data_IF_638014007748
#
_entry.id   IF_638014007748
#
_cell.length_a   1.000
_cell.length_b   1.000
_cell.length_c   1.000
_cell.angle_alpha   90.00
_cell.angle_beta   90.00
_cell.angle_gamma   90.00
#
_symmetry.space_group_name_H-M   'P 1'
#
loop_
_entity.id
_entity.type
_entity.pdbx_description
1 polymer ?
#
# COMPACT_ATOMS: atom_id res chain seq x y z
N UNK A 1 5.73 18.47 -5.82
CA UNK A 1 5.20 17.52 -5.19
C UNK A 1 5.26 16.22 -4.65
N UNK A 2 5.01 15.60 -2.98
CA UNK A 2 5.74 14.58 -2.71
C UNK A 2 4.07 13.80 -2.49
N UNK A 3 4.16 12.71 -2.68
CA UNK A 3 3.03 11.25 -2.94
C UNK A 3 3.89 10.21 -2.51
N UNK A 4 3.43 9.34 -0.93
CA UNK A 4 4.11 8.39 -0.60
C UNK A 4 3.05 7.38 -0.11
N UNK A 5 3.04 6.07 0.18
CA UNK A 5 3.13 5.09 0.77
C UNK A 5 3.52 4.77 2.08
N UNK A 6 2.55 4.60 2.83
CA UNK A 6 3.65 3.96 4.05
C UNK A 6 2.80 2.89 5.08
N UNK A 7 3.04 1.33 4.80
CA UNK A 7 2.42 0.65 6.12
C UNK A 7 2.93 0.69 7.16
N UNK A 8 2.08 1.04 8.09
CA UNK A 8 2.28 1.66 9.48
C UNK A 8 2.09 0.71 10.48
N UNK A 9 1.73 -0.79 10.08
CA UNK A 9 1.98 -2.35 11.01
C UNK A 9 0.76 -1.96 12.08
N UNK A 10 -0.24 -2.44 12.60
CA UNK A 10 -1.58 -2.09 13.54
C UNK A 10 -1.58 -0.67 13.80
N UNK A 11 -1.33 0.87 13.12
CA UNK A 11 -1.44 1.48 13.92
C UNK A 11 -2.91 1.94 14.82
N UNK A 12 -3.97 1.12 14.70
CA UNK A 12 -5.05 1.19 15.75
C UNK A 12 -4.67 1.00 16.88
N UNK A 13 -4.08 0.37 17.48
CA UNK A 13 -3.29 -0.05 18.65
C UNK A 13 -2.71 0.65 18.93
N UNK A 14 -2.09 1.85 18.58
CA UNK A 14 -1.57 3.35 19.21
C UNK A 14 -2.71 4.21 19.36
N UNK A 15 -3.98 3.97 19.68
CA UNK A 15 -5.29 4.64 20.21
C UNK A 15 -6.51 4.10 20.55
N UNK A 16 -6.75 4.89 21.96
CA UNK A 16 -8.11 4.27 22.52
C UNK A 16 -9.76 4.34 21.35
N UNK A 17 -10.37 4.18 21.88
CA UNK A 17 -11.43 4.05 21.31
C UNK A 17 -12.31 5.83 20.90
N UNK A 18 -11.74 7.01 21.54
CA UNK A 18 -11.93 8.37 21.21
C UNK A 18 -10.67 9.14 19.89
N UNK A 19 -10.26 8.02 19.60
CA UNK A 19 -8.60 8.20 18.38
C UNK A 19 -7.65 9.13 19.65
N UNK A 20 -7.42 8.98 20.61
CA UNK A 20 -6.13 9.90 20.82
C UNK A 20 -5.28 8.54 21.33
N UNK A 21 -4.10 9.20 21.21
CA UNK A 21 -2.67 9.12 21.65
C UNK A 21 -2.72 7.79 22.68
N UNK A 22 -2.36 6.63 22.82
CA UNK A 22 -1.81 5.66 24.22
C UNK A 22 -0.39 5.89 24.19
N UNK A 23 0.16 7.27 24.63
CA UNK A 23 1.36 7.34 24.91
C UNK A 23 2.21 6.92 26.10
N UNK A 24 1.91 5.45 26.56
CA UNK A 24 2.10 4.68 27.19
C UNK A 24 3.50 3.53 26.96
N UNK A 25 3.80 3.19 28.15
CA UNK A 25 5.21 2.23 28.15
C UNK A 25 4.33 0.34 27.93
N UNK A 26 3.10 0.74 27.47
CA UNK A 26 2.40 -0.61 27.43
C UNK A 26 3.04 -1.25 26.09
N UNK A 27 2.59 -2.33 25.80
CA UNK A 27 3.28 -3.45 24.34
C UNK A 27 2.19 -2.75 23.45
N UNK A 28 3.03 -2.43 22.39
CA UNK A 28 2.20 -2.24 21.06
C UNK A 28 1.81 -3.44 20.53
N UNK A 29 1.58 -3.67 19.34
CA UNK A 29 1.11 -4.34 18.06
C UNK A 29 2.55 -5.37 17.96
N UNK A 30 3.52 -4.74 17.90
CA UNK A 30 5.08 -4.94 17.32
C UNK A 30 6.01 -5.91 18.75
N UNK A 31 6.39 -6.59 18.28
CA UNK A 31 7.31 -7.46 19.50
C UNK A 31 8.40 -6.68 19.63
N UNK A 32 8.67 -6.85 21.11
CA UNK A 32 9.94 -5.48 21.91
C UNK A 32 9.70 -3.90 21.78
N UNK A 33 8.84 -3.25 21.36
CA UNK A 33 8.33 -2.18 20.77
C UNK A 33 6.91 -1.70 22.05
N UNK A 34 7.25 -1.08 23.25
CA UNK A 34 6.18 -0.28 23.48
C UNK A 34 5.09 1.01 22.31
N UNK A 35 3.69 1.29 22.81
CA UNK A 35 2.97 2.43 22.43
C UNK A 35 3.80 3.47 22.23
N UNK A 36 4.57 3.97 23.35
CA UNK A 36 5.07 5.31 22.94
C UNK A 36 6.08 5.84 22.12
N UNK A 37 6.88 4.25 21.91
CA UNK A 37 8.39 4.07 20.84
C UNK A 37 8.11 3.99 19.57
N UNK A 38 6.81 3.20 19.77
CA UNK A 38 6.17 3.30 17.77
C UNK A 38 5.42 4.64 17.74
N UNK A 39 4.81 5.22 18.41
CA UNK A 39 4.19 6.44 18.16
C UNK A 39 5.45 7.61 18.06
N UNK A 40 6.41 7.64 18.61
CA UNK A 40 6.84 8.70 18.40
C UNK A 40 8.15 8.12 17.50
N UNK A 41 8.37 7.33 17.20
CA UNK A 41 8.96 6.28 15.87
C UNK A 41 8.09 7.08 14.65
N UNK A 42 6.82 6.74 14.57
CA UNK A 42 6.05 7.23 13.47
C UNK A 42 6.19 8.74 13.33
N UNK A 43 5.98 9.45 14.30
CA UNK A 43 6.11 10.55 14.26
C UNK A 43 7.32 11.46 13.52
N UNK A 44 8.48 10.93 13.94
CA UNK A 44 9.98 11.11 13.34
C UNK A 44 9.45 10.94 11.62
N UNK A 45 9.28 9.64 11.50
CA UNK A 45 9.61 9.08 9.92
C UNK A 45 8.39 9.97 9.13
N UNK A 46 7.24 10.46 9.57
CA UNK A 46 6.41 11.04 9.46
C UNK A 46 6.82 12.85 8.75
N UNK A 47 7.51 13.13 10.18
CA UNK A 47 8.69 14.37 9.86
C UNK A 47 9.19 14.20 8.81
N UNK A 48 10.17 13.76 8.64
CA UNK A 48 11.02 13.52 7.79
C UNK A 48 10.88 13.08 6.44
N UNK A 49 9.98 12.16 6.00
CA UNK A 49 8.92 12.69 5.10
C UNK A 49 8.02 13.23 4.30
N UNK A 50 8.18 14.64 4.97
CA UNK A 50 7.30 16.07 4.41
C UNK A 50 6.92 15.81 3.38
N UNK A 51 6.00 14.71 2.91
CA UNK A 51 5.03 14.39 1.76
C UNK A 51 3.75 15.69 2.21
N UNK A 52 3.35 15.89 0.45
CA UNK A 52 1.95 16.62 0.69
C UNK A 52 1.05 15.63 0.47
N UNK A 53 1.06 14.09 0.88
CA UNK A 53 0.26 12.86 1.03
C UNK A 53 0.57 11.94 1.08
N UNK A 54 0.18 10.93 2.11
CA UNK A 54 1.08 9.80 2.23
C UNK A 54 -0.56 8.72 2.11
N UNK A 55 -0.45 7.92 1.86
CA UNK A 55 -1.87 6.27 1.47
C UNK A 55 -1.01 6.01 2.90
N UNK A 56 -1.93 5.78 3.38
CA UNK A 56 -1.41 4.89 5.20
C UNK A 56 -1.90 3.66 4.98
N UNK A 57 -1.77 2.44 4.92
CA UNK A 57 -1.62 1.47 4.83
C UNK A 57 -1.75 0.62 6.33
N UNK A 58 -2.85 0.02 6.77
CA UNK A 58 -3.10 -0.35 8.49
C UNK A 58 -3.21 0.99 9.00
N UNK A 59 -4.26 1.62 8.60
CA UNK A 59 -4.44 2.79 9.22
C UNK A 59 -5.86 2.39 10.21
N UNK A 60 -5.94 2.98 11.14
CA UNK A 60 -6.21 2.94 12.41
C UNK A 60 -8.06 2.21 11.60
N UNK A 61 -8.64 1.51 12.64
CA UNK A 61 -10.27 0.63 12.32
C UNK A 61 -10.86 2.01 12.43
N UNK A 62 -11.76 1.77 11.62
CA UNK A 62 -13.34 3.20 10.98
C UNK A 62 -14.59 2.28 11.73
N UNK A 63 -15.31 2.38 12.41
CA UNK A 63 -16.68 1.74 12.54
C UNK A 63 -17.61 2.87 13.59
N UNK A 64 -18.46 1.83 14.10
CA UNK A 64 -19.59 2.81 15.48
C UNK A 64 -18.64 3.09 16.42
N UNK A 65 -17.84 2.39 17.13
CA UNK A 65 -16.94 2.22 17.88
C UNK A 65 -15.16 3.33 18.03
N UNK A 66 -14.99 3.23 16.77
CA UNK A 66 -13.79 4.38 16.52
C UNK A 66 -13.68 5.12 15.23
N UNK A 67 -12.94 6.14 14.98
CA UNK A 67 -12.57 6.61 13.84
C UNK A 67 -11.42 6.76 13.20
N UNK A 68 -11.29 6.34 12.48
CA UNK A 68 -9.79 6.31 11.44
C UNK A 68 -9.40 7.95 10.90
N UNK A 69 -10.45 8.39 10.69
CA UNK A 69 -10.22 9.91 10.55
C UNK A 69 -9.73 10.59 11.96
N UNK A 70 -10.57 10.15 13.00
CA UNK A 70 -10.06 11.05 14.24
C UNK A 70 -9.28 10.54 14.78
N UNK A 71 -8.61 9.63 14.50
CA UNK A 71 -6.93 8.96 15.19
C UNK A 71 -6.08 9.87 14.08
N UNK A 72 -6.12 9.65 13.15
CA UNK A 72 -5.06 10.32 11.65
C UNK A 72 -4.72 11.76 12.45
N UNK A 73 -6.02 12.36 11.91
CA UNK A 73 -5.69 14.07 12.41
C UNK A 73 -5.43 14.05 13.41
N UNK A 74 -6.06 13.23 15.22
CA UNK A 74 -4.81 13.62 16.15
C UNK A 74 -3.62 13.53 16.33
N UNK A 75 -2.82 12.25 15.57
CA UNK A 75 -1.46 12.32 15.17
C UNK A 75 -0.62 12.86 14.58
N UNK A 76 -1.82 13.87 13.38
CA UNK A 76 -1.16 14.72 12.93
C UNK A 76 -1.16 15.85 13.40
N UNK A 77 -2.02 16.58 14.68
CA UNK A 77 -2.29 17.52 15.21
C UNK A 77 -1.03 17.37 16.51
N UNK A 78 -0.79 16.17 16.80
CA UNK A 78 0.05 16.21 18.66
C UNK A 78 1.52 16.26 17.69
N UNK A 79 2.18 15.83 16.42
CA UNK A 79 3.27 16.35 15.78
C UNK A 79 3.37 17.02 15.42
N UNK A 80 2.24 18.11 14.72
CA UNK A 80 2.51 19.31 13.65
C UNK A 80 2.65 19.06 12.14
N UNK A 81 2.18 17.88 11.89
CA UNK A 81 2.25 17.62 10.77
C UNK A 81 1.48 18.24 9.21
N UNK A 82 1.95 18.93 8.50
CA UNK A 82 1.41 19.18 7.48
C UNK A 82 0.42 18.49 6.80
N UNK A 83 0.33 17.44 6.75
CA UNK A 83 -0.71 16.23 6.47
C UNK A 83 -1.91 16.08 7.59
N UNK A 84 -2.42 17.06 7.32
CA UNK A 84 -3.74 17.04 8.48
C UNK A 84 -5.14 16.62 8.45
N UNK A 85 -5.36 16.28 7.22
CA UNK A 85 -6.82 16.06 6.98
C UNK A 85 -6.55 14.47 6.58
N UNK A 86 -7.48 14.05 6.46
CA UNK A 86 -7.68 12.39 7.03
C UNK A 86 -8.75 12.08 5.60
N UNK A 87 -8.94 11.25 4.40
CA UNK A 87 -9.65 11.11 3.78
C UNK A 87 -10.13 9.28 4.17
N UNK A 88 -11.06 8.75 4.45
CA UNK A 88 -11.49 7.39 4.05
C UNK A 88 -12.25 7.09 3.18
N UNK A 89 -11.96 5.60 2.70
CA UNK A 89 -12.79 5.11 2.17
C UNK A 89 -14.24 4.42 2.48
N UNK A 90 -14.54 2.95 1.67
CA UNK A 90 -15.53 2.25 2.06
C UNK A 90 -15.16 2.09 3.24
N UNK A 91 -16.48 1.82 4.32
CA UNK A 91 -16.30 1.54 5.97
C UNK A 91 -16.25 -0.42 5.15
N UNK A 92 -15.49 -1.00 5.97
CA UNK A 92 -15.06 -2.93 6.04
C UNK A 92 -15.35 -2.76 7.03
N UNK A 93 -15.04 -4.54 7.51
CA UNK A 93 -14.98 -5.06 8.64
C UNK A 93 -13.89 -5.50 9.09
N UNK A 94 -13.30 -4.73 8.87
CA UNK A 94 -11.33 -5.32 9.34
C UNK A 94 -11.25 -4.17 10.36
N UNK A 95 -10.13 -4.08 11.26
CA UNK A 95 -8.94 -3.13 12.13
C UNK A 95 -8.28 -2.58 11.81
N UNK A 96 -8.43 -2.50 10.37
CA UNK A 96 -7.19 -1.75 9.83
C UNK A 96 -7.45 -1.28 8.03
N UNK A 97 -7.75 -0.06 7.99
CA UNK A 97 -8.12 0.95 6.91
C UNK A 97 -7.16 0.75 5.79
N UNK A 98 -7.48 1.55 4.85
CA UNK A 98 -6.83 1.98 3.96
C UNK A 98 -7.32 3.42 3.68
N UNK A 99 -6.15 4.51 4.30
CA UNK A 99 -6.56 5.97 4.10
C UNK A 99 -5.41 7.12 3.42
N UNK A 100 -5.95 8.50 2.99
CA UNK A 100 -5.62 9.24 2.83
C UNK A 100 -4.84 10.44 4.00
N UNK A 101 -3.95 10.77 3.92
CA UNK A 101 -3.39 11.11 5.28
C UNK A 101 -2.82 12.39 4.38
N UNK A 102 -3.03 13.73 4.29
CA UNK A 102 -2.81 14.94 3.09
C UNK A 102 -2.48 16.21 3.58
N UNK A 103 -1.95 16.96 3.26
CA UNK A 103 -2.21 18.44 3.44
C UNK A 103 -2.80 19.69 2.68
N UNK A 104 -4.00 19.53 3.46
CA UNK A 104 -5.15 20.45 2.77
C UNK A 104 -4.52 21.82 1.99
N UNK A 105 -3.56 22.37 2.71
CA UNK A 105 -3.20 23.55 1.76
C UNK A 105 -2.32 23.47 0.20
N UNK A 106 -2.11 22.42 0.48
CA UNK A 106 -1.63 21.81 -1.04
C UNK A 106 -2.47 20.84 -2.18
N UNK A 107 -3.50 19.94 -1.50
CA UNK A 107 -4.06 19.03 -2.47
C UNK A 107 -5.54 19.21 -1.71
N UNK A 108 -6.30 19.23 -2.81
CA UNK A 108 -7.65 19.00 -2.04
C UNK A 108 -8.06 17.34 -2.58
N UNK A 109 -8.43 16.88 -1.63
CA UNK A 109 -8.87 15.42 -2.17
C UNK A 109 -10.34 14.79 -1.63
N UNK A 110 -11.12 14.07 -2.52
CA UNK A 110 -12.14 13.46 -2.09
C UNK A 110 -12.43 12.02 -2.61
N UNK A 111 -13.32 11.21 -1.61
CA UNK A 111 -13.53 9.80 -2.11
C UNK A 111 -13.98 10.10 -3.19
N UNK A 112 -14.08 8.93 -4.28
CA UNK A 112 -14.54 9.26 -5.87
C UNK A 112 -14.43 7.79 -6.52
N UNK A 113 -15.37 6.85 -5.75
CA UNK A 113 -15.29 5.39 -6.17
C UNK A 113 -16.23 5.65 -7.55
N UNK A 114 -15.75 4.70 -8.33
CA UNK A 114 -15.47 4.83 -10.08
C UNK A 114 -16.71 3.36 -10.06
N UNK A 115 -17.50 3.59 -11.16
CA UNK A 115 -18.23 2.43 -11.49
C UNK A 115 -18.39 1.96 -12.49
N UNK A 116 -17.93 1.30 -13.26
CA UNK A 116 -17.01 0.63 -14.64
C UNK A 116 -17.54 -0.38 -14.87
N UNK A 117 -19.17 -0.51 -14.81
CA UNK A 117 -20.01 -1.94 -15.67
C UNK A 117 -19.06 -3.44 -15.48
N UNK A 118 -19.33 -3.80 -16.05
CA UNK A 118 -18.87 -5.39 -15.66
C UNK A 118 -17.54 -5.91 -15.81
N UNK A 119 -16.48 -4.91 -16.33
CA UNK A 119 -15.09 -4.84 -16.44
C UNK A 119 -14.29 -4.75 -15.09
N UNK A 120 -14.98 -3.60 -14.92
CA UNK A 120 -14.03 -3.02 -13.06
C UNK A 120 -15.53 -2.38 -12.28
N UNK A 121 -16.12 -3.87 -11.55
CA UNK A 121 -17.12 -2.92 -10.64
C UNK A 121 -16.81 -2.51 -9.44
N UNK A 122 -17.12 -1.35 -8.72
CA UNK A 122 -17.01 -0.53 -7.82
C UNK A 122 -16.26 -1.97 -6.57
N UNK A 123 -15.38 -1.23 -5.61
CA UNK A 123 -14.42 -2.02 -4.77
C UNK A 123 -15.40 -2.66 -3.68
N UNK A 124 -15.86 -1.89 -3.22
CA UNK A 124 -16.89 -2.16 -2.50
C UNK A 124 -18.19 -3.73 -2.55
N UNK A 125 -18.32 -3.91 -3.96
CA UNK A 125 -18.76 -4.76 -4.36
C UNK A 125 -18.35 -6.31 -5.10
N UNK A 126 -18.44 -6.91 -5.78
CA UNK A 126 -18.02 -8.13 -6.19
C UNK A 126 -17.74 -8.20 -7.71
N UNK A 127 -16.25 -9.35 -7.55
CA UNK A 127 -16.01 -9.36 -9.21
C UNK A 127 -15.95 -10.95 -9.28
N UNK A 128 -16.34 -11.38 -10.29
CA UNK A 128 -16.71 -12.43 -10.60
C UNK A 128 -15.69 -12.94 -11.96
N UNK A 129 -15.01 -13.94 -11.58
CA UNK A 129 -13.65 -14.15 -12.58
C UNK A 129 -13.57 -16.01 -12.69
N UNK A 130 -13.40 -16.37 -14.04
CA UNK A 130 -12.82 -17.79 -13.90
C UNK A 130 -11.33 -17.71 -13.99
N UNK A 131 -10.61 -18.27 -13.52
CA UNK A 131 -9.17 -18.72 -13.03
C UNK A 131 -8.35 -19.50 -13.52
N UNK A 132 -9.41 -20.53 -13.30
CA UNK A 132 -8.63 -22.35 -13.66
C UNK A 132 -9.21 -22.95 -14.85
N UNK A 133 -9.86 -21.82 -15.74
CA UNK A 133 -10.76 -22.30 -17.07
C UNK A 133 -11.70 -23.46 -17.01
N UNK A 134 -11.73 -23.25 -15.72
CA UNK A 134 -12.89 -24.99 -15.34
C UNK A 134 -14.32 -24.33 -15.74
N UNK A 135 -14.53 -23.24 -16.56
CA UNK A 135 -16.17 -22.47 -16.60
C UNK A 135 -16.93 -21.94 -15.51
N UNK A 136 -16.34 -22.13 -13.98
CA UNK A 136 -17.24 -21.78 -13.09
C UNK A 136 -16.18 -20.38 -12.57
N UNK A 137 -17.05 -19.42 -12.32
CA UNK A 137 -16.61 -17.94 -11.86
C UNK A 137 -16.68 -18.11 -10.34
N UNK A 138 -15.45 -17.87 -10.37
CA UNK A 138 -15.26 -16.99 -8.72
C UNK A 138 -15.50 -15.90 -8.34
N UNK A 139 -16.71 -15.52 -7.07
CA UNK A 139 -16.71 -14.43 -6.68
C UNK A 139 -15.34 -14.36 -5.04
N UNK A 140 -15.24 -13.16 -6.04
CA UNK A 140 -14.36 -12.14 -5.65
C UNK A 140 -14.88 -10.76 -4.79
N UNK A 141 -14.25 -10.59 -3.53
CA UNK A 141 -14.89 -9.42 -3.04
C UNK A 141 -13.30 -9.21 -2.01
N UNK A 142 -13.00 -7.63 -1.95
CA UNK A 142 -11.79 -6.54 -1.22
C UNK A 142 -12.69 -7.21 0.19
N UNK A 143 -11.69 -7.41 1.36
CA UNK A 143 -11.89 -7.30 2.54
C UNK A 143 -11.34 -5.94 2.98
N UNK A 144 -10.63 -5.24 2.45
CA UNK A 144 -10.43 -3.51 2.26
C UNK A 144 -9.98 -3.10 1.06
N UNK A 145 -11.70 -2.55 0.64
CA UNK A 145 -11.71 -1.76 -0.57
C UNK A 145 -10.68 -1.26 -1.26
N UNK A 146 -10.35 -0.89 -2.20
CA UNK A 146 -9.04 0.18 -2.94
C UNK A 146 -9.68 1.75 -2.60
N UNK A 147 -9.01 2.64 -2.20
CA UNK A 147 -9.29 3.73 -2.22
C UNK A 147 -9.15 4.63 -2.67
N UNK A 148 -10.19 5.16 -4.10
CA UNK A 148 -10.38 5.61 -4.87
C UNK A 148 -10.63 7.41 -4.59
N UNK A 149 -9.40 8.19 -4.96
CA UNK A 149 -9.57 9.44 -4.79
C UNK A 149 -9.34 10.68 -5.82
N UNK A 150 -10.11 11.40 -6.27
CA UNK A 150 -10.39 12.17 -7.08
C UNK A 150 -8.95 13.48 -6.03
N UNK A 151 -8.24 14.06 -6.51
CA UNK A 151 -7.19 14.71 -6.15
C UNK A 151 -6.78 15.65 -7.25
N UNK A 152 -6.41 17.15 -6.06
CA UNK A 152 -6.11 18.43 -7.27
C UNK A 152 -4.84 19.44 -6.48
N UNK A 153 -3.90 19.71 -6.84
CA UNK A 153 -3.03 20.62 -6.41
C UNK A 153 -3.09 21.76 -7.68
N UNK A 154 -3.40 22.87 -7.18
CA UNK A 154 -3.83 23.79 -8.43
C UNK A 154 -4.96 23.47 -9.13
N UNK A 155 -4.27 23.73 -10.59
CA UNK A 155 -5.79 23.30 -11.66
C UNK A 155 -5.14 21.70 -11.63
N UNK A 156 -3.97 21.28 -11.34
CA UNK A 156 -3.53 20.12 -11.74
C UNK A 156 -4.36 18.80 -10.70
N UNK A 157 -5.53 17.73 -11.77
CA UNK A 157 -5.92 17.22 -11.39
C UNK A 157 -5.68 15.78 -11.68
N UNK A 158 -5.74 14.86 -10.90
CA UNK A 158 -4.79 13.56 -10.83
C UNK A 158 -5.66 12.63 -9.85
N UNK A 159 -5.55 11.25 -10.29
CA UNK A 159 -5.90 9.92 -9.55
C UNK A 159 -5.20 9.14 -8.42
N UNK A 160 -5.95 8.98 -7.43
CA UNK A 160 -5.16 7.72 -6.45
C UNK A 160 -5.71 6.58 -6.30
N UNK A 161 -5.53 5.73 -6.68
CA UNK A 161 -5.88 4.55 -6.33
C UNK A 161 -4.48 3.95 -4.90
N UNK A 162 -5.43 3.95 -3.69
CA UNK A 162 -4.67 3.30 -2.36
C UNK A 162 -4.75 1.62 -2.58
N UNK A 163 -4.17 0.74 -2.37
CA UNK A 163 -4.02 -0.49 -2.20
C UNK A 163 -3.25 -1.33 -1.08
N UNK A 164 -4.16 -2.62 -0.59
CA UNK A 164 -3.52 -3.23 0.58
C UNK A 164 -4.31 -4.62 -0.16
N UNK A 165 -3.46 -5.14 -1.08
CA UNK A 165 -3.79 -6.73 -1.82
C UNK A 165 -3.14 -7.71 -0.71
N UNK A 166 -4.53 -8.75 -0.42
CA UNK A 166 -4.83 -9.90 0.53
C UNK A 166 -3.12 -10.51 0.56
N UNK A 167 -2.67 -10.49 1.58
CA UNK A 167 -1.66 -11.33 1.91
C UNK A 167 -1.45 -13.25 1.51
N UNK A 168 -0.55 -13.22 1.18
CA UNK A 168 -0.07 -14.85 0.40
C UNK A 168 -0.17 -15.86 1.76
N UNK A 169 0.18 -15.44 2.71
CA UNK A 169 0.36 -16.23 4.32
C UNK A 169 -0.36 -17.01 4.42
N UNK A 170 -0.51 -18.60 4.86
CA UNK A 170 -1.09 -19.20 4.62
C UNK A 170 -1.66 -18.98 6.59
N UNK A 171 -1.84 -18.09 6.79
CA UNK A 171 -2.44 -17.92 8.24
C UNK A 171 -3.29 -19.32 8.56
N UNK A 172 -3.34 -19.97 9.89
CA UNK A 172 -4.73 -20.75 10.45
C UNK A 172 -4.14 -22.28 9.82
N UNK A 173 -3.51 -22.77 9.07
CA UNK A 173 -3.31 -24.13 8.88
C UNK A 173 -2.79 -24.66 10.13
N UNK A 174 -3.02 -26.39 10.09
CA UNK A 174 -2.94 -27.03 11.37
C UNK A 174 -2.14 -28.09 10.94
N UNK A 175 -1.78 -28.28 9.40
CA UNK A 175 -0.72 -29.08 8.71
C UNK A 175 -0.72 -28.82 7.35
N UNK A 176 0.61 -29.25 7.16
CA UNK A 176 1.39 -29.25 6.01
C UNK A 176 0.57 -29.27 4.64
N UNK A 177 -0.49 -29.86 4.34
CA UNK A 177 -1.58 -30.19 3.41
C UNK A 177 -2.48 -29.39 3.27
N UNK A 178 -3.14 -28.71 4.27
CA UNK A 178 -4.04 -27.33 4.63
C UNK A 178 -3.44 -25.80 4.54
N UNK A 179 -1.84 -25.70 4.89
CA UNK A 179 -0.96 -24.60 4.48
C UNK A 179 -1.22 -24.46 3.10
N UNK A 180 -0.91 -25.92 2.18
CA UNK A 180 -0.70 -25.86 1.22
C UNK A 180 -2.03 -25.18 0.53
N UNK A 181 -3.30 -25.98 0.52
CA UNK A 181 -4.82 -25.35 0.32
C UNK A 181 -4.78 -23.85 0.63
N UNK A 182 -4.53 -23.64 1.47
CA UNK A 182 -4.66 -22.01 2.16
C UNK A 182 -4.07 -21.14 1.24
N UNK A 183 -2.52 -21.43 0.81
CA UNK A 183 -1.60 -20.73 0.26
C UNK A 183 -1.92 -20.20 -1.51
N UNK A 184 -2.69 -21.59 -1.75
CA UNK A 184 -3.31 -21.05 -3.11
C UNK A 184 -4.66 -20.89 -3.36
N UNK A 185 -5.36 -20.84 -2.15
CA UNK A 185 -6.68 -20.17 -2.22
C UNK A 185 -6.56 -18.51 -2.14
N UNK A 186 -5.54 -18.06 -1.13
CA UNK A 186 -4.97 -16.44 -0.39
C UNK A 186 -4.56 -16.13 -1.70
N UNK A 187 -3.48 -17.10 -2.99
CA UNK A 187 -2.98 -16.62 -4.36
C UNK A 187 -4.05 -16.40 -5.29
N UNK A 188 -5.10 -17.57 -5.63
CA UNK A 188 -6.04 -16.82 -6.20
C UNK A 188 -6.79 -15.40 -5.76
N UNK A 189 -7.45 -15.34 -4.86
CA UNK A 189 -7.75 -14.28 -4.58
C UNK A 189 -6.81 -12.68 -4.84
N UNK A 190 -5.93 -13.16 -4.15
CA UNK A 190 -4.67 -11.96 -4.46
C UNK A 190 -4.66 -11.81 -6.08
N UNK A 191 -4.58 -12.60 -6.71
CA UNK A 191 -4.46 -12.78 -8.16
C UNK A 191 -5.68 -12.07 -9.15
N UNK A 192 -6.86 -12.76 -8.43
CA UNK A 192 -8.29 -11.77 -9.25
C UNK A 192 -8.49 -10.45 -8.65
N UNK A 193 -7.85 -10.03 -6.94
CA UNK A 193 -7.74 -8.61 -7.06
C UNK A 193 -6.99 -7.64 -7.55
N UNK A 194 -5.77 -8.62 -8.15
CA UNK A 194 -4.85 -7.63 -9.09
C UNK A 194 -5.20 -7.46 -10.57
N UNK A 195 -6.18 -8.45 -10.88
CA UNK A 195 -7.13 -8.63 -12.33
C UNK A 195 -7.96 -7.33 -12.38
N UNK A 196 -9.01 -7.10 -11.03
CA UNK A 196 -9.86 -6.43 -10.88
C UNK A 196 -9.15 -4.69 -10.67
N UNK A 197 -8.50 -4.74 -10.27
CA UNK A 197 -7.80 -3.30 -10.08
C UNK A 197 -7.10 -3.06 -11.18
N UNK A 198 -6.28 -3.74 -12.11
CA UNK A 198 -5.87 -3.72 -13.48
C UNK A 198 -6.88 -2.73 -14.44
N UNK A 199 -8.41 -3.88 -14.27
CA UNK A 199 -9.15 -3.43 -14.78
C UNK A 199 -9.83 -1.85 -14.39
N UNK A 200 -9.78 -1.18 -13.48
CA UNK A 200 -10.12 -0.11 -13.26
C UNK A 200 -8.87 0.89 -13.73
N UNK A 201 -7.49 0.22 -13.53
CA UNK A 201 -6.44 1.25 -14.24
C UNK A 201 -6.43 1.26 -15.45
N UNK A 202 -6.73 0.59 -16.30
CA UNK A 202 -6.77 0.33 -17.89
C UNK A 202 -7.95 1.51 -17.95
N UNK A 203 -9.41 1.79 -17.31
CA UNK A 203 -10.38 2.37 -17.36
C UNK A 203 -9.46 4.11 -17.39
N UNK A 204 -9.00 4.33 -16.50
CA UNK A 204 -8.50 5.74 -16.32
C UNK A 204 -7.19 5.76 -17.14
N UNK A 205 -6.26 5.11 -17.65
CA UNK A 205 -5.84 5.01 -18.74
C UNK A 205 -6.20 5.55 -20.13
N UNK A 206 -7.37 4.58 -20.26
CA UNK A 206 -7.93 4.93 -21.57
C UNK A 206 -8.89 6.33 -21.91
N UNK A 207 -9.19 7.05 -20.13
CA UNK A 207 -9.73 7.69 -20.20
C UNK A 207 -9.16 9.35 -20.42
N UNK A 208 -7.24 9.14 -20.11
CA UNK A 208 -6.29 9.91 -20.22
C UNK A 208 -6.07 10.54 -18.60
N UNK A 209 -6.97 10.15 -17.93
CA UNK A 209 -6.24 10.32 -16.11
C UNK A 209 -5.13 10.45 -15.83
N UNK A 210 -4.82 11.15 -15.60
CA UNK A 210 -3.20 11.37 -14.37
C UNK A 210 -3.18 10.23 -13.34
N UNK A 211 -2.92 9.67 -13.66
CA UNK A 211 -3.28 8.07 -12.21
C UNK A 211 -2.00 7.65 -11.51
N UNK A 212 -1.50 7.86 -9.91
CA UNK A 212 -0.60 7.02 -9.65
C UNK A 212 -1.48 6.12 -8.63
N UNK A 213 -0.88 4.48 -8.72
CA UNK A 213 -1.45 3.48 -8.00
C UNK A 213 -0.61 3.40 -6.74
N UNK A 214 -1.05 3.21 -5.31
CA UNK A 214 -0.12 3.24 -4.65
C UNK A 214 -0.56 2.35 -3.37
N UNK A 215 0.74 2.13 -2.79
CA UNK A 215 0.26 0.42 -1.25
C UNK A 215 1.06 -0.34 -1.36
N UNK A 216 0.35 -1.45 -0.45
CA UNK A 216 1.01 -2.46 -0.22
C UNK A 216 0.22 -3.74 -0.99
N UNK A 217 0.87 -4.30 -2.15
CA UNK A 217 0.75 -5.30 -3.01
C UNK A 217 0.78 -6.83 -2.02
N UNK A 218 1.76 -6.92 -0.78
CA UNK A 218 2.11 -8.54 -0.44
C UNK A 218 2.28 -9.20 -1.71
N UNK A 219 3.00 -8.37 -2.68
CA UNK A 219 3.50 -9.17 -3.92
C UNK A 219 4.63 -8.56 -4.26
N UNK A 220 5.60 -9.04 -4.55
CA UNK A 220 7.01 -9.07 -5.69
C UNK A 220 6.86 -8.90 -6.75
N UNK A 221 7.99 -8.67 -8.09
CA UNK A 221 7.69 -8.98 -9.26
C UNK A 221 8.51 -10.43 -9.29
N UNK A 222 8.48 -10.93 -10.34
CA UNK A 222 8.68 -12.06 -10.60
C UNK A 222 7.67 -13.45 -10.24
N UNK A 223 8.56 -14.38 -10.39
CA UNK A 223 7.40 -16.07 -9.85
C UNK A 223 7.88 -16.88 -9.06
N UNK A 224 7.44 -16.50 -7.68
CA UNK A 224 7.82 -17.67 -6.91
C UNK A 224 7.41 -19.13 -7.09
N UNK A 225 7.79 -20.29 -6.63
CA UNK A 225 7.24 -21.81 -7.71
C UNK A 225 5.60 -22.13 -7.37
N UNK A 226 4.36 -20.96 -7.15
CA UNK A 226 3.01 -20.91 -7.05
C UNK A 226 2.29 -20.08 -8.56
N UNK A 227 3.42 -18.87 -8.63
CA UNK A 227 2.89 -18.13 -9.69
C UNK A 227 3.53 -18.92 -11.24
N UNK A 228 4.70 -19.66 -11.32
CA UNK A 228 4.47 -20.36 -12.32
C UNK A 228 3.84 -20.95 -12.97
N UNK A 229 2.17 -21.44 -12.03
CA UNK A 229 0.89 -21.50 -12.41
C UNK A 229 -0.09 -20.59 -12.99
N UNK A 230 0.11 -19.31 -12.37
CA UNK A 230 -0.58 -18.37 -12.76
C UNK A 230 0.15 -17.36 -14.26
N UNK A 231 1.50 -17.59 -14.55
CA UNK A 231 2.29 -17.48 -15.30
C UNK A 231 3.12 -15.64 -15.20
N UNK A 232 2.35 -15.25 -13.94
CA UNK A 232 2.53 -13.69 -13.80
C UNK A 232 2.14 -13.24 -12.27
N UNK A 233 3.15 -12.60 -11.53
CA UNK A 233 2.95 -11.78 -10.20
C UNK A 233 1.74 -10.67 -10.72
N UNK A 234 1.09 -10.43 -9.67
CA UNK A 234 -0.05 -9.43 -9.50
C UNK A 234 0.80 -8.34 -9.75
N UNK A 235 1.63 -8.22 -9.47
CA UNK A 235 2.42 -6.82 -9.47
C UNK A 235 2.81 -6.38 -11.02
N UNK A 236 2.94 -7.43 -12.24
CA UNK A 236 2.84 -7.32 -13.90
C UNK A 236 1.42 -7.40 -14.24
N UNK A 237 0.62 -8.08 -13.45
CA UNK A 237 -0.76 -7.46 -13.85
C UNK A 237 -1.08 -6.11 -14.13
N UNK A 238 -1.13 -5.54 -12.50
CA UNK A 238 -1.58 -4.14 -12.29
C UNK A 238 -0.51 -3.15 -13.01
N UNK A 239 0.90 -3.25 -12.92
CA UNK A 239 1.84 -2.44 -14.38
C UNK A 239 1.24 -2.59 -15.79
N UNK A 240 0.38 -3.66 -16.29
CA UNK A 240 0.05 -3.93 -17.33
C UNK A 240 1.05 -4.50 -18.50
N UNK A 241 2.07 -5.08 -18.34
CA UNK A 241 2.87 -5.95 -18.91
C UNK A 241 2.35 -6.43 -19.90
N UNK A 242 1.76 -7.01 -20.00
CA UNK A 242 0.26 -7.58 -21.14
C UNK A 242 0.06 -6.55 -22.34
N UNK A 243 0.25 -5.32 -21.82
CA UNK A 243 -0.79 -4.43 -22.90
C UNK A 243 0.25 -4.28 -24.23
N UNK A 244 -0.23 -4.31 -25.14
CA UNK A 244 0.50 -3.16 -26.63
C UNK A 244 1.16 -2.05 -26.59
N UNK A 245 0.01 -1.20 -25.82
CA UNK A 245 -0.05 -0.37 -26.10
C UNK A 245 0.62 0.51 -24.60
N UNK A 246 1.95 1.24 -24.51
CA UNK A 246 2.69 1.83 -23.61
C UNK A 246 1.72 2.70 -22.71
N UNK A 247 0.51 3.57 -23.44
CA UNK A 247 -0.32 4.65 -22.95
C UNK A 247 -1.21 4.07 -22.02
N UNK A 248 -1.10 2.51 -21.96
CA UNK A 248 -1.86 1.95 -21.06
C UNK A 248 -1.38 0.94 -20.13
N UNK A 249 0.49 1.19 -19.80
CA UNK A 249 0.86 0.80 -18.90
C UNK A 249 1.50 1.72 -17.49
N UNK A 250 1.41 1.16 -16.39
CA UNK A 250 1.91 2.08 -15.40
C UNK A 250 3.22 1.79 -15.36
N UNK A 251 4.07 2.84 -14.60
CA UNK A 251 5.56 2.48 -14.39
C UNK A 251 5.81 2.55 -12.69
N UNK A 252 6.78 1.85 -12.43
CA UNK A 252 7.36 2.16 -10.91
C UNK A 252 8.91 1.43 -11.41
N UNK A 253 10.04 2.39 -11.12
CA UNK A 253 11.61 1.83 -11.41
C UNK A 253 11.71 0.29 -10.77
N UNK A 254 11.46 0.51 -9.16
CA UNK A 254 11.98 -0.60 -8.82
C UNK A 254 11.53 -1.96 -9.10
N UNK A 255 9.77 -1.97 -9.56
CA UNK A 255 9.18 -3.31 -10.22
C UNK A 255 9.92 -3.41 -11.08
N UNK A 256 10.42 -2.37 -11.90
CA UNK A 256 10.87 -2.64 -13.49
C UNK A 256 12.62 -3.32 -13.22
N UNK A 257 12.77 -3.01 -12.16
CA UNK A 257 14.52 -3.41 -12.14
C UNK A 257 14.20 -5.04 -11.66
N UNK A 258 13.12 -5.63 -10.95
CA UNK A 258 13.13 -6.68 -10.17
C UNK A 258 13.12 -7.46 -11.64
N UNK A 259 12.59 -6.90 -12.29
CA UNK A 259 11.35 -8.03 -13.41
C UNK A 259 12.54 -8.08 -14.97
N UNK A 260 13.30 -6.74 -14.96
CA UNK A 260 14.22 -7.37 -16.33
C UNK A 260 15.57 -7.62 -15.76
N UNK A 261 15.49 -7.96 -14.16
CA UNK A 261 17.11 -9.18 -13.61
C UNK A 261 16.71 -10.03 -12.99
N UNK A 262 16.80 -10.90 -14.02
CA UNK A 262 16.72 -12.34 -12.67
C UNK A 262 17.36 -12.41 -11.55
N UNK A 263 18.30 -11.41 -11.56
CA UNK A 263 19.15 -11.57 -9.97
C UNK A 263 19.37 -9.51 -9.74
N UNK A 264 18.33 -9.28 -8.83
CA UNK A 264 18.59 -8.24 -8.90
C UNK A 264 18.83 -7.76 -7.21
N UNK A 265 19.87 -7.22 -6.65
CA UNK A 265 19.71 -7.24 -5.66
C UNK A 265 19.44 -6.56 -4.52
N UNK A 266 19.09 -6.71 -3.80
CA UNK A 266 18.78 -5.46 -2.25
C UNK A 266 17.60 -4.95 -2.36
N UNK A 267 16.87 -4.33 -3.18
CA UNK A 267 15.52 -3.69 -3.45
C UNK A 267 15.07 -4.10 -2.50
N UNK A 268 14.53 -3.66 -1.44
CA UNK A 268 12.92 -4.24 -0.54
C UNK A 268 12.50 -2.91 -0.07
N UNK A 269 11.31 -3.14 0.11
CA UNK A 269 10.73 -2.10 1.35
C UNK A 269 9.97 -2.07 2.42
N UNK A 270 10.45 -3.86 2.97
CA UNK A 270 10.08 -4.06 4.09
C UNK A 270 11.05 -5.13 4.58
N UNK A 271 11.01 -5.43 5.61
CA UNK A 271 11.83 -6.57 6.92
C UNK A 271 11.27 -7.48 7.35
N UNK A 272 10.70 -8.49 7.24
CA UNK A 272 10.42 -9.31 8.49
C UNK A 272 11.14 -10.24 9.51
N UNK A 273 11.27 -10.11 10.37
CA UNK A 273 12.23 -11.27 11.76
C UNK A 273 11.47 -12.51 11.61
N UNK A 274 12.27 -13.44 10.94
CA UNK A 274 12.17 -14.69 11.42
C UNK A 274 12.61 -15.61 12.32
N UNK A 275 11.52 -15.79 13.57
CA UNK A 275 11.84 -16.30 14.80
C UNK A 275 12.83 -17.39 14.60
N UNK A 276 12.59 -18.72 13.65
CA UNK A 276 12.75 -19.88 13.61
C UNK A 276 14.35 -19.76 13.42
N UNK A 277 14.50 -18.67 12.32
CA UNK A 277 15.48 -19.17 11.70
C UNK A 277 16.74 -17.63 11.82
N UNK A 278 16.36 -16.87 13.10
CA UNK A 278 17.11 -15.55 13.56
C UNK A 278 17.50 -14.92 12.40
N UNK A 279 16.82 -14.61 11.76
CA UNK A 279 17.32 -13.70 10.02
C UNK A 279 16.08 -12.75 9.96
N UNK A 280 16.35 -11.65 8.95
CA UNK A 280 15.04 -10.73 8.36
C UNK A 280 15.17 -11.45 7.26
N UNK A 281 14.23 -11.68 7.02
CA UNK A 281 13.39 -11.56 4.90
C UNK A 281 13.06 -10.43 4.91
N UNK A 282 13.92 -9.75 3.75
CA UNK A 282 13.01 -8.39 3.28
C UNK A 282 12.57 -8.79 1.78
N UNK A 283 11.84 -8.04 1.74
CA UNK A 283 10.52 -7.89 0.54
C UNK A 283 10.87 -6.59 -0.18
N UNK A 284 10.13 -6.37 -1.47
CA UNK A 284 9.72 -5.71 -2.01
C UNK A 284 8.41 -5.44 -2.18
N UNK A 285 7.65 -4.93 -1.54
CA UNK A 285 5.93 -5.10 -1.50
C UNK A 285 5.02 -3.68 -1.78
N UNK A 286 5.74 -2.59 -1.42
CA UNK A 286 5.32 -1.18 -1.52
C UNK A 286 5.59 -0.50 -2.75
N UNK A 287 4.97 -0.20 -3.54
CA UNK A 287 4.98 0.54 -4.62
C UNK A 287 4.61 2.12 -4.89
N UNK A 288 4.90 2.86 -5.43
CA UNK A 288 3.69 4.43 -6.14
C UNK A 288 4.09 3.56 -7.83
N UNK A 289 3.21 3.28 -8.28
CA UNK A 289 3.10 2.92 -9.51
C UNK A 289 2.72 4.39 -10.49
N UNK A 290 2.86 4.74 -11.30
CA UNK A 290 2.54 6.08 -12.16
C UNK A 290 2.49 5.56 -13.76
N UNK A 291 1.26 6.44 -13.76
CA UNK A 291 1.05 6.40 -15.45
C UNK A 291 1.98 7.33 -16.48
N UNK A 292 1.61 7.32 -17.50
CA UNK A 292 2.49 7.70 -18.17
C UNK A 292 2.60 10.13 -18.32
N UNK A 293 1.46 10.08 -18.18
CA UNK A 293 0.90 11.58 -17.53
C UNK A 293 1.93 11.85 -16.49
N UNK A 294 2.09 11.38 -15.60
CA UNK A 294 2.42 11.27 -14.58
C UNK A 294 4.33 11.00 -14.80
N UNK A 295 4.58 10.07 -15.23
CA UNK A 295 5.92 9.71 -15.59
C UNK A 295 6.60 11.28 -16.65
N UNK A 296 5.79 12.16 -17.52
CA UNK A 296 6.49 12.77 -18.01
C UNK A 296 6.36 14.04 -17.13
N UNK A 297 5.89 14.04 -15.65
CA UNK A 297 6.45 14.72 -14.91
C UNK A 297 7.62 14.79 -14.28
N UNK A 298 8.61 13.68 -15.08
CA UNK A 298 10.08 13.90 -14.18
C UNK A 298 9.92 13.12 -12.64
N UNK A 299 9.09 12.21 -12.57
CA UNK A 299 9.33 11.67 -10.81
C UNK A 299 10.38 11.28 -10.37
N UNK A 300 10.78 11.49 -9.77
CA UNK A 300 11.62 10.97 -8.80
C UNK A 300 11.66 10.11 -7.70
N UNK A 301 11.41 8.42 -7.57
CA UNK A 301 11.24 7.92 -6.03
C UNK A 301 12.46 7.48 -4.92
N UNK A 302 12.17 7.18 -4.12
CA UNK A 302 12.20 6.51 -3.45
C UNK A 302 11.80 6.16 -2.16
N UNK A 303 12.76 4.58 -1.57
CA UNK A 303 12.49 4.20 -0.80
C UNK A 303 13.42 4.56 0.49
N UNK A 304 12.71 4.60 1.50
CA UNK A 304 13.04 5.41 2.88
C UNK A 304 13.79 4.00 3.40
N UNK A 305 15.06 3.13 2.76
CA UNK A 305 15.10 2.09 3.70
C UNK A 305 16.46 2.17 4.65
N UNK A 306 16.78 2.03 5.96
CA UNK A 306 17.40 2.53 6.96
C UNK A 306 18.57 1.82 6.64
N UNK A 307 18.99 1.04 5.69
CA UNK A 307 20.27 0.76 4.92
C UNK A 307 20.76 0.99 3.77
N UNK A 308 19.85 1.09 3.04
CA UNK A 308 20.15 1.74 1.33
C UNK A 308 20.08 2.62 1.09
N UNK A 309 19.06 3.59 1.60
CA UNK A 309 19.24 4.85 1.54
C UNK A 309 20.12 5.42 2.19
N UNK A 310 21.40 6.50 1.79
CA UNK A 310 22.47 7.49 2.53
C UNK A 310 21.83 7.97 3.49
N UNK A 311 20.98 8.91 3.28
CA UNK A 311 20.08 10.05 4.01
C UNK A 311 19.56 9.55 5.86
N UNK A 312 18.84 8.04 5.04
CA UNK A 312 18.03 7.73 6.05
C UNK A 312 19.57 7.07 7.00
N UNK A 313 20.52 6.36 6.22
CA UNK A 313 21.44 5.56 7.23
C UNK A 313 22.48 6.51 7.77
N UNK A 314 22.69 7.76 7.44
CA UNK A 314 23.86 8.50 8.09
C UNK A 314 23.00 9.15 9.33
N UNK A 315 21.35 9.26 9.44
CA UNK A 315 20.87 9.79 10.06
C UNK A 315 20.55 8.99 11.27
N UNK A 316 20.86 8.69 12.36
CA UNK A 316 21.05 7.72 13.45
C UNK A 316 19.62 7.72 13.88
N UNK A 317 19.04 8.78 14.13
CA UNK A 317 17.43 9.20 15.07
C UNK A 317 16.61 8.37 13.89
N UNK A 318 16.93 8.98 12.53
CA UNK A 318 15.67 8.29 11.46
C UNK A 318 16.13 6.85 11.36
N UNK A 319 16.70 6.77 11.19
CA UNK A 319 17.54 5.10 11.04
C UNK A 319 16.35 4.04 12.08
N UNK A 320 16.41 4.53 13.24
CA UNK A 320 16.04 3.84 14.40
C UNK A 320 14.74 4.19 14.15
N UNK A 321 14.15 5.10 14.10
CA UNK A 321 12.65 5.48 13.79
C UNK A 321 12.17 4.51 12.99
N UNK A 322 12.65 4.89 11.62
CA UNK A 322 12.05 3.47 10.49
C UNK A 322 12.15 1.83 10.86
N UNK A 323 13.46 1.47 11.54
CA UNK A 323 13.33 0.14 12.71
C UNK A 323 12.05 0.19 13.20
N UNK A 324 11.82 0.62 14.63
CA UNK A 324 10.73 1.00 15.43
C UNK A 324 9.48 0.96 15.05
N UNK A 325 9.33 1.77 13.82
CA UNK A 325 7.98 1.99 13.34
C UNK A 325 7.23 1.01 12.67
N UNK A 326 7.66 0.93 11.39
CA UNK A 326 6.74 -0.28 10.54
C UNK A 326 7.97 -1.51 10.44
N UNK A 327 7.63 -2.53 10.14
CA UNK A 327 7.98 -3.42 9.34
C UNK A 327 8.59 -3.16 8.04
N UNK A 328 7.44 -2.69 7.75
CA UNK A 328 7.64 -2.11 6.16
C UNK A 328 7.97 -0.61 6.76
N UNK A 329 9.14 0.12 5.29
CA UNK A 329 9.10 1.13 5.04
C UNK A 329 8.44 2.40 3.95
N UNK A 330 8.51 3.70 4.12
CA UNK A 330 8.31 4.42 3.01
C UNK A 330 8.45 4.13 1.72
N UNK A 331 7.48 4.02 0.54
CA UNK A 331 8.22 4.37 -0.30
C UNK A 331 7.65 5.89 -1.04
N UNK A 332 8.36 6.94 -1.41
CA UNK A 332 7.68 8.23 -2.14
C UNK A 332 8.11 8.37 -3.34
N UNK A 333 7.55 9.31 -4.21
CA UNK A 333 7.64 9.78 -5.48
C UNK A 333 7.53 11.22 -5.00
N UNK A 334 8.34 12.27 -5.51
CA UNK A 334 8.82 13.62 -6.17
C UNK A 334 8.09 13.68 -7.61
N UNK A 335 7.35 14.68 -7.94
CA UNK A 335 7.64 15.19 -9.12
C UNK A 335 6.60 16.88 -9.45
N UNK A 336 6.63 17.04 -10.29
CA UNK A 336 6.34 18.89 -11.06
C UNK A 336 5.38 18.71 -10.42
N UNK A 337 4.48 19.56 -9.72
CA UNK A 337 3.14 19.90 -9.36
C UNK A 337 2.13 20.26 -10.60
#
# INVERSE_FOLDING_TARGET
MRIATYNVEWFTNLFNRRGELLLDDQWSGRQDVTRAQQIEALAKVFTALDADAVMVIEAPDDNSRRSSRVALENFAEAFGLRTRKALIGFSNHTQQEIALLYDPDTIMASHDPQENGEAAPRFDGEFEIDLDVDANLDRITFSKPPLEVAAKNGEFGFRLIGVHVKSKAPHGARNRAEEMRIAIANRRKQLAQCIWLRGRVRHHLSSGDPLIVLGDFNDGPGLDEYEKLFGRSGVEIVLGEEENDPSLRLFDPHAQTVLNQRIAPGISSSRFYIAKEKRYLSALLDYVMVCPQILARRPNWRIWHPFDDPDCYNKTELREALLLASDHFPVSVDFEG
#
